data_IF_702021597084
#
_entry.id   IF_702021597084
#
_cell.length_a   1.000
_cell.length_b   1.000
_cell.length_c   1.000
_cell.angle_alpha   90.00
_cell.angle_beta   90.00
_cell.angle_gamma   90.00
#
_symmetry.space_group_name_H-M   'P 1'
#
loop_
_entity.id
_entity.type
_entity.pdbx_description
1 polymer ?
#
# COMPACT_ATOMS: atom_id res chain seq x y z
N UNK A 1 -45.41 6.52 12.60
CA UNK A 1 -44.06 7.15 12.85
C UNK A 1 -42.75 6.05 12.34
N UNK A 2 -42.09 6.89 11.45
CA UNK A 2 -41.08 6.69 10.63
C UNK A 2 -39.75 5.83 11.77
N UNK A 3 -39.37 4.87 11.70
CA UNK A 3 -37.91 4.66 12.45
C UNK A 3 -36.81 5.31 11.98
N UNK A 4 -36.30 6.14 12.31
CA UNK A 4 -34.76 6.71 11.47
C UNK A 4 -33.55 6.14 11.94
N UNK A 5 -33.79 4.76 11.55
CA UNK A 5 -32.12 3.86 11.50
C UNK A 5 -31.07 4.69 10.93
N UNK A 6 -30.66 5.63 11.78
CA UNK A 6 -29.44 6.44 11.61
C UNK A 6 -28.35 4.96 11.75
N UNK A 7 -27.69 4.42 10.49
CA UNK A 7 -26.36 3.53 10.30
C UNK A 7 -25.47 4.10 10.49
N UNK A 8 -25.29 4.14 11.89
CA UNK A 8 -23.75 4.42 12.41
C UNK A 8 -22.72 3.86 12.32
N UNK A 9 -21.84 4.47 11.51
CA UNK A 9 -20.78 3.99 10.88
C UNK A 9 -19.65 4.02 11.70
N UNK A 10 -19.39 2.75 12.39
CA UNK A 10 -18.88 2.31 13.46
C UNK A 10 -17.61 2.20 12.42
N UNK A 11 -16.71 3.60 12.91
CA UNK A 11 -15.11 3.27 12.90
C UNK A 11 -14.58 2.12 13.20
N UNK A 12 -13.92 1.50 12.10
CA UNK A 12 -13.10 0.18 11.84
C UNK A 12 -12.09 0.56 12.91
N UNK A 13 -11.83 0.45 14.20
CA UNK A 13 -10.62 0.07 14.83
C UNK A 13 -9.22 -0.85 14.35
N UNK A 14 -8.42 -0.23 13.25
CA UNK A 14 -7.65 -0.86 13.05
C UNK A 14 -5.68 -0.21 13.48
N UNK A 15 -5.35 -1.36 13.47
CA UNK A 15 -3.56 -0.68 13.50
C UNK A 15 -2.51 -1.17 11.90
N UNK A 16 -1.44 -0.10 12.13
CA UNK A 16 -0.77 -0.70 11.22
C UNK A 16 0.59 -1.39 11.59
N UNK A 17 1.21 -2.11 11.14
CA UNK A 17 2.32 -2.95 11.18
C UNK A 17 3.02 -3.50 9.98
N UNK A 18 4.49 -4.06 10.10
CA UNK A 18 5.24 -4.47 9.08
C UNK A 18 4.32 -5.90 9.06
N UNK A 19 4.33 -6.37 8.07
CA UNK A 19 4.04 -8.09 7.53
C UNK A 19 4.58 -9.24 7.91
N UNK A 20 4.00 -10.33 8.22
CA UNK A 20 4.90 -11.50 8.74
C UNK A 20 4.60 -11.96 8.31
N UNK A 21 5.12 -13.39 7.95
CA UNK A 21 5.21 -14.55 7.11
C UNK A 21 3.81 -14.91 7.32
N UNK A 22 3.15 -15.25 8.08
CA UNK A 22 1.92 -15.50 8.44
C UNK A 22 0.89 -14.51 7.82
N UNK A 23 1.08 -13.82 7.59
CA UNK A 23 0.15 -12.73 6.62
C UNK A 23 -0.08 -12.70 5.78
N UNK A 24 0.90 -13.51 4.94
CA UNK A 24 1.24 -13.36 2.94
C UNK A 24 0.39 -13.98 2.44
N UNK A 25 -0.80 -14.89 3.28
CA UNK A 25 -1.75 -15.54 2.38
C UNK A 25 -3.06 -14.68 2.12
N UNK A 26 -3.25 -13.35 3.41
CA UNK A 26 -4.04 -12.50 3.62
C UNK A 26 -3.76 -11.47 2.35
N UNK A 27 -2.34 -11.11 2.81
CA UNK A 27 -2.29 -9.74 1.96
C UNK A 27 -2.33 -10.02 0.43
N UNK A 28 -1.75 -11.78 -0.06
CA UNK A 28 -2.10 -12.12 -1.67
C UNK A 28 -3.23 -12.00 -1.81
N UNK A 29 -4.36 -12.53 -0.92
CA UNK A 29 -5.98 -12.08 -0.97
C UNK A 29 -6.21 -10.72 -1.35
N UNK A 30 -5.52 -9.91 -0.52
CA UNK A 30 -5.82 -8.21 -0.43
C UNK A 30 -5.59 -8.07 -2.05
N UNK A 31 -4.09 -8.24 -1.77
CA UNK A 31 -4.35 -7.81 -3.71
C UNK A 31 -4.98 -8.06 -4.76
N UNK A 32 -4.60 -9.64 -4.76
CA UNK A 32 -5.43 -10.42 -5.62
C UNK A 32 -7.04 -9.83 -6.02
N UNK A 33 -7.77 -9.89 -4.85
CA UNK A 33 -9.25 -9.07 -4.84
C UNK A 33 -9.37 -7.65 -5.27
N UNK A 34 -8.07 -6.77 -5.41
CA UNK A 34 -7.90 -5.73 -5.55
C UNK A 34 -7.86 -5.08 -7.19
N UNK A 35 -6.76 -5.51 -7.28
CA UNK A 35 -6.09 -6.00 -8.87
C UNK A 35 -6.56 -6.69 -9.96
N UNK A 36 -7.19 -7.52 -9.45
CA UNK A 36 -7.59 -8.76 -10.47
C UNK A 36 -9.10 -9.71 -9.40
N UNK A 37 -10.03 -8.35 -9.83
CA UNK A 37 -11.51 -8.94 -9.29
C UNK A 37 -11.83 -10.23 -10.23
N UNK A 38 -12.16 -11.28 -9.61
CA UNK A 38 -12.59 -12.33 -10.01
C UNK A 38 -14.06 -12.23 -10.70
N UNK A 39 -13.78 -11.38 -11.97
CA UNK A 39 -15.13 -11.26 -12.65
C UNK A 39 -14.81 -12.13 -14.14
N UNK A 40 -16.06 -12.65 -14.63
CA UNK A 40 -15.85 -13.76 -15.97
C UNK A 40 -15.24 -14.81 -15.92
N UNK A 41 -14.43 -15.00 -16.84
CA UNK A 41 -13.65 -15.98 -17.29
C UNK A 41 -12.33 -16.03 -16.80
N UNK A 42 -11.99 -14.26 -15.99
CA UNK A 42 -10.36 -14.20 -15.16
C UNK A 42 -10.76 -14.94 -13.85
N UNK A 43 -12.07 -15.62 -13.52
CA UNK A 43 -12.18 -15.85 -11.97
C UNK A 43 -11.32 -17.73 -12.36
N UNK A 44 -11.02 -18.04 -13.28
CA UNK A 44 -10.12 -19.44 -13.12
C UNK A 44 -8.66 -19.16 -12.96
N UNK A 45 -7.93 -17.67 -13.46
CA UNK A 45 -6.72 -17.24 -13.33
C UNK A 45 -6.43 -16.77 -11.70
N UNK A 46 -7.95 -16.41 -10.99
CA UNK A 46 -7.52 -15.78 -9.94
C UNK A 46 -6.79 -16.93 -8.49
N UNK A 47 -6.94 -18.20 -8.57
CA UNK A 47 -6.15 -18.73 -7.58
C UNK A 47 -4.46 -18.85 -8.35
N UNK A 48 -4.40 -18.64 -9.74
CA UNK A 48 -3.17 -18.49 -9.95
C UNK A 48 -2.22 -16.99 -9.97
N UNK A 49 -2.72 -15.87 -9.73
CA UNK A 49 -2.56 -14.52 -9.57
C UNK A 49 -2.32 -14.44 -7.85
N UNK A 50 -3.45 -15.44 -7.36
CA UNK A 50 -3.33 -15.46 -5.64
C UNK A 50 -1.91 -16.25 -5.44
N UNK A 51 -1.51 -17.03 -6.03
CA UNK A 51 -0.25 -18.33 -5.49
C UNK A 51 1.17 -17.22 -6.52
N UNK A 52 1.11 -16.76 -7.51
CA UNK A 52 2.33 -15.97 -7.55
C UNK A 52 2.50 -14.55 -6.76
N UNK A 53 1.39 -13.92 -6.57
CA UNK A 53 1.46 -12.56 -5.55
C UNK A 53 2.59 -13.23 -4.17
N UNK A 54 1.82 -14.03 -3.69
CA UNK A 54 1.69 -14.98 -2.70
C UNK A 54 3.76 -15.40 -2.58
N UNK A 55 4.17 -15.82 -3.69
CA UNK A 55 5.54 -16.45 -3.85
C UNK A 55 6.32 -15.48 -3.71
N UNK A 56 5.85 -14.31 -4.41
CA UNK A 56 6.79 -13.26 -5.03
C UNK A 56 7.04 -11.74 -3.81
N UNK A 57 5.85 -11.90 -2.97
CA UNK A 57 5.91 -11.44 -1.75
C UNK A 57 7.09 -12.17 -0.33
N UNK A 58 6.77 -13.29 -0.30
CA UNK A 58 7.73 -14.44 0.25
C UNK A 58 8.83 -14.18 0.07
N UNK A 59 9.52 -14.20 -1.22
CA UNK A 59 10.84 -13.98 -1.55
C UNK A 59 11.19 -12.41 -0.85
N UNK A 60 10.55 -11.50 -1.43
CA UNK A 60 10.98 -10.27 -0.91
C UNK A 60 10.77 -10.19 0.73
N UNK A 61 9.98 -10.72 1.17
CA UNK A 61 9.99 -10.58 2.46
C UNK A 61 11.10 -11.38 3.43
N UNK A 62 11.35 -12.26 3.20
CA UNK A 62 12.82 -13.55 3.07
C UNK A 62 13.86 -12.48 2.90
N UNK A 63 14.10 -11.89 1.62
CA UNK A 63 15.12 -11.58 1.30
C UNK A 63 16.01 -10.28 2.34
N UNK A 64 15.91 -10.01 3.62
CA UNK A 64 16.05 -9.33 4.09
C UNK A 64 16.93 -7.61 3.59
N UNK A 65 16.05 -7.33 2.26
CA UNK A 65 16.55 -6.00 2.31
C UNK A 65 16.29 -4.39 3.36
N UNK A 66 17.29 -3.90 3.38
CA UNK A 66 17.11 -3.14 4.34
C UNK A 66 15.99 -2.15 4.15
N UNK A 67 15.89 -1.79 2.94
CA UNK A 67 14.90 -0.74 2.63
C UNK A 67 13.88 -1.33 1.61
N UNK A 68 13.31 -2.29 1.93
CA UNK A 68 11.93 -3.14 2.06
C UNK A 68 11.03 -3.33 3.33
N UNK A 69 9.89 -2.91 3.13
CA UNK A 69 8.70 -2.82 3.74
C UNK A 69 7.78 -3.11 3.39
N UNK A 70 6.42 -4.54 3.72
CA UNK A 70 5.53 -4.44 3.11
C UNK A 70 4.70 -3.89 4.90
N UNK A 71 4.02 -3.21 4.31
CA UNK A 71 2.67 -2.41 5.74
C UNK A 71 1.51 -3.06 5.44
N UNK A 72 1.29 -3.61 6.44
CA UNK A 72 -0.37 -3.78 6.84
C UNK A 72 -1.23 -3.23 7.83
N UNK A 73 -2.18 -2.99 7.30
CA UNK A 73 -3.69 -2.92 8.20
C UNK A 73 -4.17 -3.70 8.81
N UNK A 74 -4.36 -4.17 10.20
CA UNK A 74 -5.01 -5.34 10.77
C UNK A 74 -6.16 -4.39 11.46
N UNK A 75 -7.37 -5.19 11.03
CA UNK A 75 -8.51 -5.28 11.82
C UNK A 75 -9.23 -6.43 12.52
N UNK A 76 -9.99 -6.52 13.27
CA UNK A 76 -10.97 -7.76 13.52
C UNK A 76 -11.86 -8.08 12.74
N UNK A 77 -11.57 -8.94 11.96
CA UNK A 77 -12.83 -9.87 11.16
C UNK A 77 -14.10 -9.56 11.49
N UNK A 78 -14.97 -8.90 10.51
CA UNK A 78 -16.40 -9.30 11.58
C UNK A 78 -17.37 -9.89 11.73
N UNK A 79 -16.59 -11.48 11.37
CA UNK A 79 -17.39 -13.19 11.63
C UNK A 79 -16.40 -12.80 12.60
N UNK A 80 -15.23 -13.59 12.68
CA UNK A 80 -14.60 -14.36 13.53
C UNK A 80 -13.91 -13.25 14.63
N UNK A 81 -14.26 -12.23 14.57
CA UNK A 81 -13.22 -11.65 15.22
C UNK A 81 -11.63 -11.59 15.38
N UNK A 82 -11.06 -12.72 15.09
CA UNK A 82 -9.75 -12.67 14.93
C UNK A 82 -9.28 -11.67 14.10
N UNK A 83 -7.33 -11.30 14.36
CA UNK A 83 -6.87 -10.14 13.50
C UNK A 83 -6.87 -10.98 12.18
N UNK A 84 -7.26 -9.70 11.29
CA UNK A 84 -7.01 -9.86 9.65
C UNK A 84 -6.25 -8.93 9.07
N UNK A 85 -5.79 -9.23 8.05
CA UNK A 85 -5.59 -8.17 7.01
C UNK A 85 -6.70 -7.41 6.36
N UNK A 86 -6.31 -5.80 6.43
CA UNK A 86 -7.79 -5.30 5.33
C UNK A 86 -6.85 -4.33 4.66
N UNK A 87 -5.81 -4.56 4.48
CA UNK A 87 -5.12 -3.83 3.37
C UNK A 87 -3.75 -3.58 3.17
N UNK A 88 -2.94 -3.16 2.46
CA UNK A 88 -1.36 -3.21 2.47
C UNK A 88 -0.67 -2.36 1.52
N UNK A 89 0.47 -2.11 1.68
CA UNK A 89 1.29 -1.01 0.93
C UNK A 89 2.84 -1.61 0.67
N UNK A 90 3.39 -2.08 -0.29
CA UNK A 90 4.70 -2.22 0.10
C UNK A 90 5.45 -0.68 -0.15
N UNK A 91 6.88 -0.21 0.26
CA UNK A 91 7.88 0.62 0.44
C UNK A 91 9.10 -0.07 0.25
N UNK A 92 9.76 0.37 -1.19
CA UNK A 92 11.07 -0.13 -1.19
C UNK A 92 12.09 0.61 -1.82
N UNK A 93 13.35 0.87 -1.61
CA UNK A 93 14.32 1.56 -2.09
C UNK A 93 14.48 1.22 -3.65
N UNK A 94 14.20 1.81 -4.58
CA UNK A 94 15.20 1.29 -6.11
C UNK A 94 16.47 2.45 -6.48
N UNK A 95 17.35 1.94 -7.15
CA UNK A 95 18.21 1.87 -7.86
C UNK A 95 17.93 2.32 -9.03
N UNK A 96 18.73 3.16 -9.83
CA UNK A 96 18.51 3.79 -11.22
C UNK A 96 19.02 2.06 -11.70
N UNK A 97 18.78 1.92 -13.08
CA UNK A 97 18.91 1.00 -14.12
C UNK A 97 19.37 1.88 -15.16
N UNK A 98 19.97 1.22 -15.97
CA UNK A 98 20.44 1.83 -17.03
C UNK A 98 19.33 2.19 -18.21
N UNK A 99 18.00 1.67 -18.18
CA UNK A 99 16.98 1.84 -18.93
C UNK A 99 15.90 2.26 -18.06
N UNK A 100 15.87 3.06 -16.59
CA UNK A 100 14.74 3.84 -15.90
C UNK A 100 15.49 5.33 -16.31
N UNK A 101 14.69 6.52 -16.42
CA UNK A 101 15.16 7.33 -16.50
C UNK A 101 14.82 8.69 -15.15
N UNK A 102 15.15 7.71 -14.08
CA UNK A 102 15.74 7.96 -12.59
C UNK A 102 16.74 7.90 -12.60
N UNK A 103 17.79 9.00 -12.89
CA UNK A 103 19.63 9.16 -12.73
C UNK A 103 19.73 9.00 -10.84
N UNK A 104 18.96 9.54 -10.40
CA UNK A 104 19.25 9.21 -8.84
C UNK A 104 18.26 8.14 -8.16
N UNK A 105 18.69 7.21 -6.90
CA UNK A 105 17.89 6.28 -6.34
C UNK A 105 16.91 6.97 -5.29
N UNK A 106 15.86 6.77 -5.38
CA UNK A 106 14.00 7.24 -4.50
C UNK A 106 13.52 5.89 -3.86
N UNK A 107 12.67 6.21 -3.09
CA UNK A 107 11.56 5.57 -2.42
C UNK A 107 10.65 5.15 -3.05
N UNK A 108 10.14 3.91 -3.61
CA UNK A 108 9.10 3.43 -4.45
C UNK A 108 7.93 2.91 -3.68
N UNK A 109 6.79 3.47 -3.89
CA UNK A 109 5.50 2.80 -2.98
C UNK A 109 4.59 2.20 -4.56
N UNK A 110 4.49 1.00 -3.94
CA UNK A 110 3.67 -0.47 -4.63
C UNK A 110 2.66 -0.96 -4.12
N UNK A 111 1.89 -1.32 -4.18
CA UNK A 111 0.96 -2.36 -3.89
C UNK A 111 0.02 -1.74 -2.70
N UNK A 112 -0.74 -0.76 -2.96
CA UNK A 112 -1.23 -0.02 -1.77
C UNK A 112 -2.83 -0.78 -2.32
N UNK A 113 -3.02 -1.54 -1.70
CA UNK A 113 -4.89 -2.05 -1.83
C UNK A 113 -5.30 -2.13 -0.27
N UNK A 114 -7.34 -1.81 -0.46
CA UNK A 114 -7.81 -2.27 0.85
C UNK A 114 -8.82 -3.03 0.53
N UNK A 115 -8.99 -4.10 1.42
CA UNK A 115 -10.30 -4.79 1.29
C UNK A 115 -11.31 -4.12 0.90
N UNK A 116 -12.72 -4.42 0.04
CA UNK A 116 -13.49 -3.52 -0.51
C UNK A 116 -14.63 -3.14 0.82
N UNK A 117 -14.42 -3.70 1.97
CA UNK A 117 -15.80 -3.72 2.69
C UNK A 117 -14.74 -2.80 3.68
N UNK A 118 -13.59 -2.61 4.07
CA UNK A 118 -13.21 -1.46 4.62
C UNK A 118 -12.57 -0.41 3.78
N UNK A 119 -12.64 -0.38 2.55
CA UNK A 119 -12.82 1.15 1.69
C UNK A 119 -13.78 2.11 2.15
N UNK A 120 -13.28 3.75 2.07
CA UNK A 120 -13.72 5.02 2.58
C UNK A 120 -13.80 5.10 4.19
N UNK A 121 -13.00 4.16 5.04
CA UNK A 121 -12.77 4.50 6.05
C UNK A 121 -11.31 4.73 6.47
N UNK A 122 -10.76 5.43 5.60
CA UNK A 122 -9.30 6.45 5.96
C UNK A 122 -7.96 5.39 5.70
N UNK A 123 -8.33 3.91 5.97
CA UNK A 123 -7.06 2.65 6.05
C UNK A 123 -6.06 2.77 4.48
N UNK A 124 -6.41 3.66 3.49
CA UNK A 124 -5.42 3.95 2.72
C UNK A 124 -4.60 4.90 2.86
N UNK A 125 -5.15 6.22 3.44
CA UNK A 125 -4.70 7.61 3.68
C UNK A 125 -3.55 6.70 4.97
N UNK A 126 -3.95 5.97 6.34
CA UNK A 126 -3.20 5.79 7.50
C UNK A 126 -1.96 4.98 6.46
N UNK A 127 -2.02 3.70 5.75
CA UNK A 127 -0.99 3.20 5.32
C UNK A 127 0.05 3.97 4.56
N UNK A 128 -0.52 5.40 3.51
CA UNK A 128 0.36 5.86 3.09
C UNK A 128 1.17 6.93 4.42
N UNK A 129 0.08 7.65 4.99
CA UNK A 129 1.27 8.41 6.01
C UNK A 129 1.94 7.07 6.98
N UNK A 130 1.79 6.24 7.34
CA UNK A 130 2.61 4.93 8.06
C UNK A 130 3.92 4.72 6.88
N UNK A 131 3.76 5.02 5.65
CA UNK A 131 5.00 5.04 4.15
C UNK A 131 5.49 5.92 3.97
N UNK A 132 5.15 6.99 4.10
CA UNK A 132 5.88 8.33 4.32
C UNK A 132 6.42 8.17 5.83
N UNK A 133 5.98 8.01 6.99
CA UNK A 133 7.03 8.45 8.07
C UNK A 133 8.43 6.94 8.07
N UNK A 134 8.08 5.79 7.45
CA UNK A 134 9.27 4.88 6.73
C UNK A 134 10.28 5.39 6.38
N UNK A 135 9.33 6.46 5.12
CA UNK A 135 10.64 6.86 4.72
C UNK A 135 11.39 8.42 5.10
N UNK A 136 11.42 8.71 6.00
CA UNK A 136 11.83 9.31 6.64
C UNK A 136 12.68 9.00 7.49
N UNK A 137 12.28 7.78 8.08
CA UNK A 137 13.20 6.76 9.09
C UNK A 137 14.29 6.24 8.25
N UNK A 138 14.07 5.97 7.02
CA UNK A 138 15.21 5.49 6.12
C UNK A 138 16.02 6.35 5.71
N UNK A 139 15.89 8.28 5.91
CA UNK A 139 16.68 9.23 5.84
C UNK A 139 15.94 9.95 4.53
N UNK A 140 15.04 9.29 3.66
CA UNK A 140 14.84 9.89 2.29
C UNK A 140 13.88 11.03 2.44
N UNK A 141 14.04 12.06 1.55
CA UNK A 141 12.90 12.85 1.64
C UNK A 141 11.80 12.97 1.00
N UNK A 142 11.27 12.17 -0.42
CA UNK A 142 10.67 12.28 -1.64
C UNK A 142 10.13 10.51 -1.34
N UNK A 143 9.42 10.45 -2.08
CA UNK A 143 8.35 9.32 -2.02
C UNK A 143 7.64 9.58 -3.62
N UNK A 144 7.61 8.18 -4.43
CA UNK A 144 7.01 8.22 -6.01
C UNK A 144 6.13 6.87 -6.18
N UNK A 145 5.30 6.96 -6.81
CA UNK A 145 4.53 6.18 -6.94
C UNK A 145 4.06 6.26 -8.36
N UNK A 146 3.49 5.11 -8.89
CA UNK A 146 2.67 5.14 -10.26
C UNK A 146 1.22 5.12 -9.59
N UNK A 147 0.36 5.30 -10.69
CA UNK A 147 -1.33 5.44 -10.61
C UNK A 147 -1.43 5.09 -12.58
N UNK A 148 -2.61 4.79 -12.53
CA UNK A 148 -2.94 4.30 -13.86
C UNK A 148 -4.18 5.64 -13.72
N UNK A 149 -4.04 6.68 -15.12
CA UNK A 149 -5.28 7.75 -15.60
C UNK A 149 -6.18 7.42 -15.40
N UNK A 150 -6.59 6.54 -15.78
CA UNK A 150 -8.12 6.06 -15.18
C UNK A 150 -8.89 5.70 -14.00
N UNK A 151 -8.02 5.55 -13.12
CA UNK A 151 -7.45 5.30 -11.67
C UNK A 151 -8.20 6.15 -10.60
N UNK A 152 -9.60 6.62 -11.07
CA UNK A 152 -9.71 7.96 -10.60
C UNK A 152 -9.55 8.40 -9.14
N UNK A 153 -10.28 7.27 -8.52
CA UNK A 153 -10.26 7.03 -7.10
C UNK A 153 -8.51 7.02 -6.46
N UNK A 154 -8.10 6.00 -6.67
CA UNK A 154 -6.34 6.59 -6.52
C UNK A 154 -6.12 7.91 -6.61
N UNK A 155 -6.13 8.07 -7.65
CA UNK A 155 -5.47 9.29 -8.14
C UNK A 155 -6.10 10.47 -7.13
N UNK A 156 -7.41 10.82 -7.00
CA UNK A 156 -8.13 11.99 -5.57
C UNK A 156 -7.45 11.42 -4.44
N UNK A 157 -7.00 10.19 -3.68
CA UNK A 157 -6.54 9.80 -3.26
C UNK A 157 -5.03 10.67 -2.78
N UNK A 158 -4.38 10.23 -3.50
CA UNK A 158 -3.11 10.66 -3.48
C UNK A 158 -2.99 11.84 -3.34
N UNK A 159 -3.73 12.97 -4.73
CA UNK A 159 -3.75 14.50 -4.72
C UNK A 159 -4.20 14.75 -3.26
N UNK A 160 -4.95 13.94 -2.81
CA UNK A 160 -5.51 14.76 -1.37
C UNK A 160 -4.93 14.31 -0.68
N UNK A 161 -3.45 13.67 -0.32
CA UNK A 161 -2.29 13.62 0.24
C UNK A 161 -1.33 14.48 0.19
N UNK A 162 -1.49 15.28 -0.91
CA UNK A 162 -0.33 16.47 -1.69
C UNK A 162 0.77 15.44 -2.36
N UNK A 163 0.44 14.44 -3.29
CA UNK A 163 1.62 13.64 -4.13
C UNK A 163 0.94 14.67 -5.41
N UNK A 164 2.42 14.87 -6.34
CA UNK A 164 1.60 15.79 -7.62
C UNK A 164 2.61 14.63 -8.30
N UNK A 165 1.93 15.54 -9.97
CA UNK A 165 2.50 14.71 -11.25
C UNK A 165 3.96 15.47 -11.50
N UNK A 166 4.48 14.63 -11.35
CA UNK A 166 5.97 14.43 -11.93
C UNK A 166 6.23 14.20 -13.44
N UNK A 167 5.21 12.90 -13.92
CA UNK A 167 5.61 12.93 -15.01
C UNK A 167 4.53 11.96 -15.78
N UNK A 168 4.31 11.33 -17.42
CA UNK A 168 3.40 10.83 -17.50
C UNK A 168 4.14 10.33 -18.49
N UNK A 169 4.09 9.18 -18.14
CA UNK A 169 4.81 7.59 -18.64
C UNK A 169 3.69 7.16 -20.08
N UNK A 170 3.68 7.41 -20.88
CA UNK A 170 2.81 6.47 -22.32
C UNK A 170 3.59 5.20 -22.29
N UNK A 171 2.38 3.85 -22.42
CA UNK A 171 2.93 2.48 -22.39
C UNK A 171 2.63 2.19 -23.93
N UNK A 172 3.85 1.57 -24.41
CA UNK A 172 3.70 1.30 -26.20
C UNK A 172 2.01 0.84 -26.32
N UNK A 173 1.47 0.05 -25.50
CA UNK A 173 0.14 0.24 -25.96
C UNK A 173 -1.22 1.29 -25.54
N UNK A 174 -0.42 2.04 -25.12
CA UNK A 174 -1.41 3.31 -24.63
C UNK A 174 -0.88 4.49 -26.20
N UNK A 175 -0.06 4.05 -26.47
CA UNK A 175 0.10 4.86 -27.70
C UNK A 175 -0.98 4.71 -28.69
N UNK A 176 -1.41 3.43 -29.30
CA UNK A 176 -2.36 3.15 -29.81
C UNK A 176 -3.74 3.05 -29.28
N UNK A 177 -4.00 3.95 -28.07
CA UNK A 177 -5.10 3.84 -27.24
C UNK A 177 -5.94 2.94 -26.61
N UNK A 178 -4.65 1.37 -26.55
CA UNK A 178 -5.01 0.07 -26.25
C UNK A 178 -5.25 0.19 -24.68
N UNK A 179 -4.39 0.98 -23.83
CA UNK A 179 -4.51 0.99 -22.40
C UNK A 179 -4.05 2.54 -22.12
N UNK A 180 -4.62 2.37 -20.80
CA UNK A 180 -4.31 3.86 -20.16
C UNK A 180 -3.20 3.96 -19.89
N UNK A 181 -2.79 5.52 -20.20
CA UNK A 181 -1.11 5.56 -19.32
C UNK A 181 -0.95 5.85 -17.85
N UNK A 182 -0.23 5.70 -17.52
CA UNK A 182 1.20 5.50 -16.21
C UNK A 182 1.32 6.77 -15.93
N UNK A 183 0.99 7.57 -14.66
CA UNK A 183 1.03 8.44 -13.81
C UNK A 183 2.04 8.28 -13.28
N UNK A 184 3.41 9.06 -13.16
CA UNK A 184 4.35 8.44 -11.75
C UNK A 184 3.80 10.35 -11.45
N UNK A 185 3.42 9.55 -9.90
CA UNK A 185 3.48 10.94 -8.85
C UNK A 185 4.42 10.73 -7.44
N UNK A 186 4.62 12.40 -6.93
CA UNK A 186 6.06 12.35 -6.20
C UNK A 186 5.45 13.14 -5.43
N UNK A 187 5.89 13.15 -4.02
CA UNK A 187 5.93 13.79 -2.91
C UNK A 187 6.97 13.79 -2.23
N UNK A 188 7.32 15.55 -1.63
CA UNK A 188 8.75 15.83 -1.15
C UNK A 188 8.19 15.65 0.14
N UNK A 189 8.32 15.08 1.47
CA UNK A 189 8.33 14.05 2.76
C UNK A 189 8.70 15.62 3.72
N UNK A 190 8.21 16.47 4.51
CA UNK A 190 9.06 17.04 5.58
C UNK A 190 8.92 16.32 6.82
N UNK A 191 10.26 16.20 7.34
CA UNK A 191 9.73 15.50 8.90
C UNK A 191 8.82 16.49 9.73
N UNK A 192 7.63 15.77 10.67
CA UNK A 192 6.72 16.86 10.98
C UNK A 192 7.18 17.75 11.96
N UNK A 193 6.66 19.21 11.88
CA UNK A 193 7.42 20.00 13.03
C UNK A 193 6.30 19.37 14.08
N UNK A 194 7.08 19.40 15.19
CA UNK A 194 6.59 18.77 16.39
C UNK A 194 5.40 19.50 17.03
N UNK A 195 4.31 18.74 16.52
CA UNK A 195 3.09 19.04 16.97
C UNK A 195 2.77 17.13 17.84
N UNK A 196 3.22 17.33 18.88
CA UNK A 196 2.77 16.20 20.07
C UNK A 196 1.60 15.31 20.00
N UNK A 197 1.74 14.21 18.91
CA UNK A 197 1.05 13.21 18.72
C UNK A 197 2.10 11.85 18.31
N UNK A 198 3.02 11.07 19.25
CA UNK A 198 3.47 10.09 19.32
C UNK A 198 2.70 9.15 18.78
N UNK A 199 3.01 8.37 17.23
CA UNK A 199 2.81 7.43 16.66
C UNK A 199 4.32 6.38 17.18
N UNK A 200 4.05 5.65 17.70
CA UNK A 200 4.46 4.71 18.56
C UNK A 200 4.94 3.70 16.96
N UNK A 201 5.93 3.37 16.41
CA UNK A 201 6.34 2.38 15.46
C UNK A 201 6.92 1.36 16.70
N UNK A 202 6.15 -0.29 16.48
CA UNK A 202 7.13 -0.81 17.10
C UNK A 202 7.81 -1.73 16.55
N UNK A 203 8.96 -1.75 16.61
CA UNK A 203 10.18 -2.69 16.03
C UNK A 203 9.94 -3.86 16.53
N UNK A 204 9.34 -5.22 16.30
CA UNK A 204 9.30 -6.52 17.04
C UNK A 204 10.48 -6.85 16.87
N UNK A 205 11.65 -6.42 16.40
CA UNK A 205 13.55 -7.29 16.33
C UNK A 205 14.49 -6.20 17.56
N UNK A 206 13.82 -5.35 18.07
CA UNK A 206 14.23 -4.93 19.35
C UNK A 206 14.73 -6.08 20.44
N UNK A 207 15.65 -6.34 20.24
CA UNK A 207 16.23 -7.43 21.31
C UNK A 207 16.17 -7.17 22.69
N UNK A 208 15.56 -8.06 23.60
CA UNK A 208 15.95 -7.66 25.26
C UNK A 208 17.22 -7.28 25.28
N UNK A 209 17.62 -6.52 26.07
CA UNK A 209 19.17 -6.24 26.71
C UNK A 209 19.09 -7.85 27.87
N UNK A 210 20.31 -8.65 27.83
CA UNK A 210 20.72 -9.72 28.23
C UNK A 210 21.25 -9.31 30.04
N UNK A 211 20.55 -9.95 31.34
CA UNK A 211 21.20 -9.64 32.60
C UNK A 211 21.91 -11.10 32.64
#
# INVERSE_FOLDING_TARGET
MPVSRSAEFESVSFYIRPAVLTDLQDVATVLASSFYPPLGWQRWLYPLFRFSIHEDLKQRLQGGHPHYRCLTAIAPDRITRQPTVIGTVEVAYRQPHLWTFHRLPWVYLSNLAVCPHYRRQGVARRLLQAAEQLTLDWGFGDLSLHVMTDNSQARQLYEGMGYQLHRVEPTLLSLFNFQPSRLLLRKTISPPQRSSSVFQYVDPTASEPSH
#
